data_IF_557112783341
#
_entry.id   IF_557112783341
#
_cell.length_a   1.000
_cell.length_b   1.000
_cell.length_c   1.000
_cell.angle_alpha   90.00
_cell.angle_beta   90.00
_cell.angle_gamma   90.00
#
_symmetry.space_group_name_H-M   'P 1'
#
loop_
_entity.id
_entity.type
_entity.pdbx_description
1 polymer ?
#
# COMPACT_ATOMS: atom_id res chain seq x y z
N UNK A 1 15.92 15.90 2.36
CA UNK A 1 15.15 14.97 1.51
C UNK A 1 13.82 15.70 2.31
N UNK A 2 12.73 16.27 1.43
CA UNK A 2 11.66 17.51 2.06
C UNK A 2 10.73 16.01 2.24
N UNK A 3 10.19 16.08 3.60
CA UNK A 3 9.53 15.32 4.11
C UNK A 3 8.76 14.27 3.30
N UNK A 4 9.02 13.10 2.93
CA UNK A 4 8.16 12.05 2.19
C UNK A 4 7.29 11.40 3.51
N UNK A 5 6.15 11.79 2.99
CA UNK A 5 4.75 10.95 4.04
C UNK A 5 4.57 9.81 3.53
N UNK A 6 4.61 8.54 4.63
CA UNK A 6 4.39 7.31 4.80
C UNK A 6 3.21 7.23 3.22
N UNK A 7 2.18 7.57 2.89
CA UNK A 7 1.86 7.10 1.76
C UNK A 7 2.35 7.62 0.26
N UNK A 8 3.40 8.33 0.05
CA UNK A 8 4.18 9.05 -0.57
C UNK A 8 5.27 7.64 -1.51
N UNK A 9 5.82 6.95 -0.03
CA UNK A 9 6.41 5.71 -0.38
C UNK A 9 5.67 4.58 -0.47
N UNK A 10 4.18 4.05 0.21
CA UNK A 10 3.67 3.39 -0.72
C UNK A 10 2.58 3.50 -2.08
N UNK A 11 2.84 4.56 -2.48
CA UNK A 11 2.64 4.88 -3.93
C UNK A 11 3.80 4.24 -4.57
N UNK A 12 5.23 5.14 -4.00
CA UNK A 12 6.08 4.41 -4.85
C UNK A 12 6.55 2.50 -5.31
N UNK A 13 6.10 2.27 -4.15
CA UNK A 13 6.16 0.74 -3.84
C UNK A 13 5.09 -0.16 -4.67
N UNK A 14 3.96 0.88 -4.88
CA UNK A 14 2.87 0.56 -5.99
C UNK A 14 3.57 0.39 -7.39
N UNK A 15 4.16 1.12 -8.11
CA UNK A 15 4.83 1.46 -8.83
C UNK A 15 5.98 0.40 -9.51
N UNK A 16 6.36 -0.12 -8.11
CA UNK A 16 7.21 -1.25 -8.52
C UNK A 16 6.15 -2.37 -8.29
N UNK A 17 5.47 -2.90 -7.98
CA UNK A 17 4.93 -4.04 -8.21
C UNK A 17 3.45 -3.95 -8.70
N UNK A 18 2.92 -2.86 -9.37
CA UNK A 18 1.74 -3.17 -10.76
C UNK A 18 1.93 -2.19 -11.73
N UNK A 19 3.46 -2.41 -12.38
CA UNK A 19 3.86 -1.31 -13.22
C UNK A 19 2.52 -0.91 -14.68
N UNK A 20 1.92 -2.47 -15.06
CA UNK A 20 0.86 -2.69 -15.73
C UNK A 20 -0.34 -1.60 -15.17
N UNK A 21 -0.50 -1.50 -14.37
CA UNK A 21 -1.71 -0.85 -13.81
C UNK A 21 -2.07 0.27 -14.66
N UNK A 22 -0.79 1.05 -15.22
CA UNK A 22 -0.78 1.95 -15.57
C UNK A 22 -1.30 3.59 -14.89
N UNK A 23 -2.12 3.95 -14.25
CA UNK A 23 -2.51 4.99 -13.42
C UNK A 23 -2.48 4.41 -11.76
N UNK A 24 -1.56 5.59 -11.15
CA UNK A 24 -1.89 5.73 -9.90
C UNK A 24 -3.18 5.98 -9.33
N UNK A 25 -3.86 4.80 -8.12
CA UNK A 25 -4.87 4.80 -7.55
C UNK A 25 -4.87 5.60 -6.47
N UNK A 26 -6.06 6.65 -6.63
CA UNK A 26 -5.94 7.75 -5.37
C UNK A 26 -5.35 7.05 -4.07
N UNK A 27 -5.17 7.71 -2.68
CA UNK A 27 -5.52 7.38 -1.58
C UNK A 27 -6.63 6.40 -1.20
N UNK A 28 -7.30 6.98 -1.30
CA UNK A 28 -8.55 6.50 -0.95
C UNK A 28 -9.42 5.52 -1.67
N UNK A 29 -8.92 5.28 -3.05
CA UNK A 29 -9.38 4.68 -3.91
C UNK A 29 -9.34 2.99 -2.97
N UNK A 30 -10.58 2.09 -3.36
CA UNK A 30 -10.58 0.52 -3.22
C UNK A 30 -9.40 0.47 -4.77
N UNK A 31 -8.50 -0.49 -3.94
CA UNK A 31 -7.63 -1.43 -4.90
C UNK A 31 -8.52 -2.40 -5.57
N UNK A 32 -9.04 -2.89 -4.84
CA UNK A 32 -10.42 -4.22 -5.58
C UNK A 32 -11.52 -3.76 -6.51
N UNK A 33 -11.64 -2.34 -6.52
CA UNK A 33 -12.95 -1.83 -7.18
C UNK A 33 -11.71 -1.73 -9.11
N UNK A 34 -10.69 -1.35 -8.46
CA UNK A 34 -9.87 -0.65 -10.12
C UNK A 34 -9.11 -2.31 -10.52
N UNK A 35 -9.89 -3.40 -10.58
CA UNK A 35 -9.54 -4.69 -10.94
C UNK A 35 -7.83 -5.35 -10.28
N UNK A 36 -7.93 -5.37 -9.37
CA UNK A 36 -6.67 -5.29 -8.79
C UNK A 36 -6.51 -6.88 -8.44
N UNK A 37 -5.88 -7.49 -9.20
CA UNK A 37 -5.45 -8.64 -8.47
C UNK A 37 -5.05 -9.08 -6.99
N UNK A 38 -5.45 -9.52 -6.34
CA UNK A 38 -5.56 -10.51 -4.92
C UNK A 38 -3.88 -10.44 -4.45
N UNK A 39 -3.21 -10.81 -5.44
CA UNK A 39 -2.06 -11.37 -5.75
C UNK A 39 -0.78 -10.28 -5.98
N UNK A 40 -1.35 -9.32 -6.53
CA UNK A 40 -0.67 -8.53 -6.31
C UNK A 40 -0.59 -6.90 -4.97
N UNK A 41 -1.73 -7.20 -4.81
CA UNK A 41 -2.70 -6.38 -3.82
C UNK A 41 -1.67 -6.91 -2.25
N UNK A 42 -1.40 -8.65 -2.15
CA UNK A 42 -0.79 -9.40 -1.69
C UNK A 42 0.93 -9.18 -1.56
N UNK A 43 1.11 -8.90 -2.88
CA UNK A 43 2.78 -8.84 -2.79
C UNK A 43 2.91 -7.30 -2.41
N UNK A 44 2.21 -6.43 -2.69
CA UNK A 44 2.02 -5.02 -2.83
C UNK A 44 2.46 -4.90 -0.99
N UNK A 45 1.52 -5.37 0.23
CA UNK A 45 1.67 -5.20 1.17
C UNK A 45 2.92 -6.02 1.94
N UNK A 46 3.19 -6.52 1.30
CA UNK A 46 3.93 -7.64 1.92
C UNK A 46 5.42 -6.94 1.57
N UNK A 47 5.87 -6.76 0.57
CA UNK A 47 6.64 -5.30 -0.10
C UNK A 47 6.60 -4.25 1.22
N UNK A 48 5.74 -3.65 1.40
CA UNK A 48 5.85 -2.68 2.22
C UNK A 48 6.16 -2.65 3.58
N UNK A 49 5.60 -4.10 4.31
CA UNK A 49 6.23 -4.67 5.37
C UNK A 49 7.63 -5.44 5.34
N UNK A 50 8.03 -4.94 4.87
CA UNK A 50 9.66 -5.69 4.53
C UNK A 50 10.58 -4.10 4.23
N UNK A 51 9.49 -3.33 3.37
CA UNK A 51 10.85 -1.73 3.56
C UNK A 51 10.57 -0.83 4.56
N UNK A 52 9.40 -1.22 5.01
CA UNK A 52 8.99 -0.49 6.44
C UNK A 52 9.65 -0.86 8.10
N UNK A 53 9.73 -2.47 7.62
CA UNK A 53 9.82 -3.36 8.63
C UNK A 53 9.18 -3.71 9.83
N UNK A 54 7.98 -3.41 9.52
CA UNK A 54 7.09 -3.68 10.12
C UNK A 54 5.69 -5.30 9.77
N UNK A 55 5.11 -5.35 10.66
CA UNK A 55 4.32 -6.68 10.37
C UNK A 55 3.13 -5.71 10.05
N UNK A 56 2.55 -5.93 9.08
CA UNK A 56 0.74 -4.99 8.26
C UNK A 56 0.03 -6.62 8.44
N UNK A 57 -0.95 -5.90 9.51
CA UNK A 57 -2.38 -7.22 9.50
C UNK A 57 -3.05 -6.79 8.37
N UNK A 58 -2.61 -8.21 7.05
CA UNK A 58 -3.26 -7.87 6.06
C UNK A 58 -4.96 -8.10 6.17
N UNK A 59 -5.33 -8.92 7.15
CA UNK A 59 -7.04 -9.05 7.36
C UNK A 59 -7.63 -7.87 7.52
N UNK A 60 -6.83 -6.69 8.16
CA UNK A 60 -7.45 -5.48 8.55
C UNK A 60 -7.57 -4.61 7.28
N UNK A 61 -6.14 -4.73 6.78
CA UNK A 61 -6.25 -3.65 5.67
C UNK A 61 -6.85 -4.52 3.85
N UNK A 62 -7.31 -5.77 4.04
CA UNK A 62 -8.71 -6.20 3.28
C UNK A 62 -9.69 -5.93 3.30
N UNK A 63 -10.20 -5.04 4.45
CA UNK A 63 -11.48 -4.67 5.09
C UNK A 63 -11.79 -2.30 3.76
N UNK A 64 -10.38 -2.40 3.69
CA UNK A 64 -10.05 -1.39 3.11
C UNK A 64 -9.31 -1.06 2.98
N UNK A 65 -8.97 -1.76 1.37
CA UNK A 65 -7.71 -2.28 0.53
C UNK A 65 -7.30 -0.54 -0.06
N UNK A 66 -7.16 0.39 0.75
CA UNK A 66 -6.63 1.59 -0.03
C UNK A 66 -5.13 2.16 0.46
N UNK A 67 -4.59 2.86 -0.82
CA UNK A 67 -3.15 3.49 -0.23
C UNK A 67 -2.79 3.87 1.24
N UNK A 68 -4.19 5.08 1.71
CA UNK A 68 -4.69 5.46 2.93
C UNK A 68 -4.47 4.57 4.02
N UNK A 69 -5.23 3.70 3.60
CA UNK A 69 -5.46 2.75 5.11
C UNK A 69 -3.85 2.05 5.24
N UNK A 70 -3.34 1.82 4.27
CA UNK A 70 -1.96 1.04 3.99
C UNK A 70 -1.16 1.81 4.92
N UNK A 71 -0.87 3.02 4.38
CA UNK A 71 -0.30 4.19 5.14
C UNK A 71 -0.06 3.68 6.88
N UNK A 72 -1.59 4.39 6.84
CA UNK A 72 -2.40 4.32 8.71
C UNK A 72 -1.52 3.45 9.46
N UNK A 73 -1.59 2.06 8.82
CA UNK A 73 -1.31 0.93 9.68
C UNK A 73 0.07 0.70 9.48
N UNK A 74 0.80 1.18 8.18
CA UNK A 74 2.86 1.48 8.47
C UNK A 74 2.87 1.82 9.56
N UNK A 75 2.20 3.61 9.92
CA UNK A 75 2.40 4.69 10.48
C UNK A 75 2.24 4.24 11.98
N UNK A 76 0.94 3.48 12.53
CA UNK A 76 0.71 3.11 13.63
C UNK A 76 1.79 1.95 13.90
N UNK A 77 2.52 1.16 13.42
CA UNK A 77 3.26 -0.02 13.64
C UNK A 77 5.12 0.54 14.10
N UNK A 78 4.69 2.01 13.44
CA UNK A 78 6.86 2.41 13.46
C UNK A 78 6.34 3.30 15.07
N UNK A 79 5.33 3.55 15.36
CA UNK A 79 5.46 4.32 17.09
C UNK A 79 5.23 2.87 17.84
#
# INVERSE_FOLDING_TARGET
MPGTTVLAEVEECWRGVAPEAGRLPAADDNLFELDVDSFVFIQFVRELGIRFGVELPLVEIFRSPTFRTVADHVERAKE
#
